data_IF_894917728194
#
_entry.id   IF_894917728194
#
_cell.length_a   1.000
_cell.length_b   1.000
_cell.length_c   1.000
_cell.angle_alpha   90.00
_cell.angle_beta   90.00
_cell.angle_gamma   90.00
#
_symmetry.space_group_name_H-M   'P 1'
#
loop_
_entity.id
_entity.type
_entity.pdbx_description
1 polymer ?
#
# COMPACT_ATOMS: atom_id res chain seq x y z
N UNK A 1 -4.55 -20.15 18.60
CA UNK A 1 -5.00 -18.88 18.29
C UNK A 1 -4.55 -18.70 17.25
N UNK A 2 -5.57 -17.98 16.45
CA UNK A 2 -5.87 -17.41 15.05
C UNK A 2 -4.23 -17.08 14.27
N UNK A 3 -3.66 -17.33 12.85
CA UNK A 3 -2.80 -17.05 12.72
C UNK A 3 -2.82 -15.31 12.56
N UNK A 4 -1.60 -14.90 12.98
CA UNK A 4 -1.43 -13.66 12.73
C UNK A 4 -0.71 -12.97 11.33
N UNK A 5 -1.24 -12.40 10.82
CA UNK A 5 -0.02 -11.79 9.25
C UNK A 5 0.38 -10.59 9.57
N UNK A 6 1.79 -10.52 9.33
CA UNK A 6 2.42 -9.28 9.84
C UNK A 6 2.91 -9.01 8.31
N UNK A 7 3.11 -8.04 8.08
CA UNK A 7 4.04 -7.31 6.94
C UNK A 7 5.01 -6.42 7.57
N UNK A 8 6.08 -6.54 6.81
CA UNK A 8 7.61 -5.67 6.81
C UNK A 8 7.84 -4.91 5.67
N UNK A 9 7.30 -3.86 5.52
CA UNK A 9 7.79 -3.35 4.58
C UNK A 9 9.08 -2.61 3.92
N UNK A 10 9.62 -3.52 2.87
CA UNK A 10 11.09 -3.08 2.55
C UNK A 10 11.41 -2.45 1.55
N UNK A 11 10.86 -1.86 0.53
CA UNK A 11 11.07 -0.86 -0.46
C UNK A 11 9.52 0.02 -0.97
N UNK A 12 10.22 0.89 -1.23
CA UNK A 12 8.99 2.10 -1.57
C UNK A 12 9.52 2.74 -2.86
N UNK A 13 8.76 2.69 -3.58
CA UNK A 13 9.02 3.53 -5.27
C UNK A 13 8.03 4.46 -5.20
N UNK A 14 7.97 5.67 -5.35
CA UNK A 14 6.74 6.48 -5.52
C UNK A 14 6.69 6.87 -7.02
N UNK A 15 5.40 6.87 -7.40
CA UNK A 15 4.72 7.25 -8.84
C UNK A 15 5.62 8.15 -9.25
N UNK A 16 6.06 8.38 -10.65
CA UNK A 16 6.87 9.75 -11.12
C UNK A 16 6.46 9.54 -12.66
N UNK A 17 7.01 10.67 -13.33
CA UNK A 17 6.79 10.33 -14.81
C UNK A 17 8.43 9.79 -15.80
N UNK A 18 8.93 8.91 -14.38
CA UNK A 18 9.96 8.21 -15.37
C UNK A 18 9.69 6.92 -14.41
N UNK A 19 8.81 6.58 -13.44
CA UNK A 19 8.25 5.35 -13.09
C UNK A 19 6.72 5.12 -13.26
N UNK A 20 6.06 4.37 -14.24
CA UNK A 20 4.86 4.26 -15.10
C UNK A 20 3.88 3.85 -13.30
N UNK A 21 4.31 3.49 -12.51
CA UNK A 21 3.77 2.93 -11.15
C UNK A 21 4.30 3.39 -9.54
N UNK A 22 3.49 3.30 -8.81
CA UNK A 22 4.08 3.52 -7.84
C UNK A 22 4.42 1.83 -7.14
N UNK A 23 5.68 1.59 -6.53
CA UNK A 23 6.08 0.40 -6.79
C UNK A 23 5.98 -0.21 -4.62
N UNK A 24 5.42 -0.81 -3.94
CA UNK A 24 5.78 -1.59 -2.76
C UNK A 24 6.15 -2.63 -2.63
N UNK A 25 7.23 -3.00 -2.06
CA UNK A 25 7.98 -4.31 -1.68
C UNK A 25 8.01 -4.62 -0.25
N UNK A 26 7.64 -5.76 0.41
CA UNK A 26 7.26 -5.95 1.23
C UNK A 26 7.69 -7.74 1.93
N UNK A 27 8.11 -7.99 3.29
CA UNK A 27 8.08 -9.41 3.33
C UNK A 27 6.78 -9.96 4.74
N UNK A 28 6.28 -10.84 4.59
CA UNK A 28 4.67 -11.54 5.13
C UNK A 28 5.61 -13.00 6.17
N UNK A 29 4.61 -12.81 7.01
CA UNK A 29 5.25 -13.91 8.42
C UNK A 29 3.86 -14.36 7.89
N UNK A 30 3.46 -15.31 6.45
CA UNK A 30 2.77 -15.75 6.18
C UNK A 30 3.72 -16.79 5.75
N UNK A 31 3.41 -18.23 6.19
CA UNK A 31 3.83 -19.58 5.89
C UNK A 31 2.97 -20.32 4.89
N UNK A 32 3.52 -20.36 3.74
CA UNK A 32 2.49 -21.59 2.52
C UNK A 32 2.37 -20.89 1.22
N UNK A 33 1.32 -20.97 0.12
CA UNK A 33 1.19 -20.56 -0.98
C UNK A 33 0.83 -19.04 -0.97
N UNK A 34 -0.12 -19.10 0.33
CA UNK A 34 -0.80 -17.66 0.14
C UNK A 34 0.02 -16.73 0.59
N UNK A 35 0.77 -15.78 0.20
CA UNK A 35 1.82 -14.56 1.12
C UNK A 35 1.27 -13.48 2.07
N UNK A 36 -0.61 -13.52 2.09
CA UNK A 36 -1.12 -12.36 3.07
C UNK A 36 -2.22 -13.82 3.77
N UNK A 37 -2.10 -15.13 3.75
CA UNK A 37 -2.73 -15.55 4.59
C UNK A 37 -2.82 -15.23 6.41
N UNK A 38 -3.76 -15.30 7.47
CA UNK A 38 -4.77 -15.08 7.03
C UNK A 38 -5.78 -14.16 6.41
N UNK A 39 -5.46 -13.01 5.44
CA UNK A 39 -5.99 -12.13 4.96
C UNK A 39 -6.61 -12.30 3.46
N UNK A 40 -8.03 -12.43 2.91
CA UNK A 40 -8.04 -12.07 1.40
C UNK A 40 -7.35 -11.88 0.58
N UNK A 41 -7.62 -10.25 0.69
CA UNK A 41 -6.77 -9.25 0.57
C UNK A 41 -6.15 -8.10 0.79
N UNK A 42 -5.41 -7.28 0.65
CA UNK A 42 -4.68 -6.32 0.58
C UNK A 42 -5.31 -5.15 0.04
N UNK A 43 -5.52 -3.93 0.77
CA UNK A 43 -6.11 -2.47 -0.14
C UNK A 43 -4.53 -1.40 0.48
N UNK A 44 -4.89 -0.48 -0.86
CA UNK A 44 -3.87 0.58 -0.14
C UNK A 44 -4.76 1.77 0.50
N UNK A 45 -4.62 2.93 1.62
CA UNK A 45 -4.83 4.17 1.85
C UNK A 45 -3.81 5.37 1.40
N UNK A 46 -4.07 6.24 0.78
CA UNK A 46 -3.58 7.55 1.00
C UNK A 46 -3.86 8.35 1.99
N UNK A 47 -3.00 8.65 2.56
CA UNK A 47 -3.54 9.77 4.00
C UNK A 47 -2.68 11.00 3.62
N UNK A 48 -3.72 12.12 3.27
CA UNK A 48 -3.57 13.50 3.27
C UNK A 48 -3.24 14.34 5.06
N UNK A 49 -2.45 14.98 5.57
CA UNK A 49 -2.83 15.44 7.05
C UNK A 49 -3.15 13.98 8.01
N UNK A 50 -4.23 14.89 8.66
CA UNK A 50 -5.07 14.37 9.73
C UNK A 50 -6.39 13.96 9.36
N UNK A 51 -6.59 14.26 8.58
CA UNK A 51 -7.70 14.43 8.17
C UNK A 51 -9.00 14.14 7.07
N UNK A 52 -7.93 13.24 5.76
CA UNK A 52 -7.85 12.88 4.28
C UNK A 52 -7.29 11.24 4.15
N UNK A 53 -8.12 10.20 4.24
CA UNK A 53 -7.84 9.08 4.15
C UNK A 53 -8.61 8.43 2.52
N UNK A 54 -8.17 7.87 1.40
CA UNK A 54 -8.39 7.56 0.39
C UNK A 54 -8.20 6.01 0.59
N UNK A 55 -9.27 5.67 -0.09
CA UNK A 55 -9.06 4.16 -0.03
C UNK A 55 -9.08 3.59 -1.75
N UNK A 56 -7.71 3.33 -2.21
CA UNK A 56 -7.47 2.94 -3.63
C UNK A 56 -7.22 1.27 -3.99
N UNK A 57 -6.62 0.98 -4.50
CA UNK A 57 -6.16 -0.29 -5.23
C UNK A 57 -6.93 -1.34 -4.28
N UNK A 58 -7.09 -2.14 -4.71
CA UNK A 58 -7.38 -4.11 -3.61
C UNK A 58 -6.32 -5.36 -4.88
N UNK A 59 -5.86 -5.53 -3.64
CA UNK A 59 -4.36 -6.70 -4.05
C UNK A 59 -4.95 -7.65 -3.56
N UNK A 60 -5.39 -9.21 -4.21
CA UNK A 60 -5.64 -10.09 -4.05
C UNK A 60 -4.10 -10.71 -3.74
N UNK A 61 -4.37 -12.22 -3.21
CA UNK A 61 -3.05 -13.52 -3.48
C UNK A 61 -2.29 -13.06 -4.86
N UNK A 62 -3.05 -13.23 -5.97
CA UNK A 62 -2.90 -13.19 -7.69
C UNK A 62 -2.14 -11.89 -7.65
N UNK A 63 -2.56 -10.58 -7.10
CA UNK A 63 -1.70 -9.96 -7.68
C UNK A 63 -0.39 -9.70 -6.79
N UNK A 64 -0.03 -10.35 -5.83
CA UNK A 64 1.22 -9.96 -4.96
C UNK A 64 2.00 -11.06 -6.11
N UNK A 65 3.29 -10.44 -6.30
CA UNK A 65 4.17 -11.16 -7.25
C UNK A 65 5.52 -11.65 -6.16
N UNK A 66 5.85 -12.28 -6.34
CA UNK A 66 7.15 -12.96 -5.84
C UNK A 66 8.11 -12.45 -6.38
N UNK A 67 9.09 -11.94 -5.66
CA UNK A 67 10.86 -12.21 -6.47
C UNK A 67 11.45 -13.47 -6.68
N UNK A 68 11.50 -13.65 -8.20
CA UNK A 68 12.38 -14.58 -8.43
C UNK A 68 13.87 -15.33 -7.82
N UNK A 69 14.18 -14.41 -7.04
CA UNK A 69 14.82 -14.87 -5.97
C UNK A 69 14.90 -15.74 -4.90
N UNK A 70 13.76 -16.06 -4.45
CA UNK A 70 13.12 -16.53 -3.53
C UNK A 70 13.48 -16.23 -2.28
N UNK A 71 13.87 -14.85 -2.48
CA UNK A 71 14.29 -14.31 -0.81
C UNK A 71 13.04 -14.03 -0.12
N UNK A 72 11.91 -14.09 -0.59
CA UNK A 72 10.65 -13.92 0.64
C UNK A 72 10.15 -12.54 0.63
N UNK A 73 10.45 -12.09 -0.88
CA UNK A 73 10.11 -10.64 -0.46
C UNK A 73 8.86 -10.64 -1.97
N UNK A 74 7.71 -10.05 -1.36
CA UNK A 74 7.06 -9.66 -2.66
C UNK A 74 6.57 -8.55 -2.62
N UNK A 75 5.93 -8.16 -3.95
CA UNK A 75 5.80 -6.89 -4.78
C UNK A 75 4.26 -6.69 -5.04
N UNK A 76 3.60 -5.63 -5.11
CA UNK A 76 2.43 -4.76 -5.48
C UNK A 76 2.42 -3.30 -6.43
N UNK A 77 2.05 -3.14 -7.16
CA UNK A 77 2.19 -1.65 -7.85
C UNK A 77 0.97 -1.50 -8.33
N UNK A 78 0.83 0.20 -8.22
CA UNK A 78 -0.65 0.66 -8.58
C UNK A 78 0.01 1.54 -9.75
N UNK A 79 -0.57 1.74 -11.13
CA UNK A 79 -0.44 2.90 -11.96
C UNK A 79 -0.20 3.93 -11.60
N UNK A 80 0.47 4.85 -11.91
CA UNK A 80 0.36 6.43 -12.02
C UNK A 80 -0.60 6.80 -11.90
N UNK A 81 -1.55 6.79 -12.93
CA UNK A 81 -3.03 7.28 -13.24
C UNK A 81 -3.99 6.95 -11.90
N UNK A 82 -3.61 5.68 -11.42
CA UNK A 82 -4.70 4.80 -10.44
C UNK A 82 -4.26 5.57 -9.34
N UNK A 83 -3.04 6.14 -8.76
CA UNK A 83 -2.74 6.78 -7.41
C UNK A 83 -3.84 8.21 -7.49
N UNK A 84 -4.32 7.66 -6.09
CA UNK A 84 -5.49 8.97 -5.89
C UNK A 84 -4.82 10.30 -5.49
N UNK A 85 -5.04 11.50 -6.61
CA UNK A 85 -4.56 12.73 -5.75
C UNK A 85 -6.10 13.61 -4.82
N UNK A 86 -5.51 14.22 -3.57
CA UNK A 86 -6.23 14.93 -3.13
C UNK A 86 -5.80 16.42 -3.11
N UNK A 87 -7.51 16.92 -2.69
CA UNK A 87 -7.10 18.91 -2.76
C UNK A 87 -7.36 19.10 -1.04
N UNK A 88 -6.44 19.93 -0.64
CA UNK A 88 -5.93 20.32 0.42
C UNK A 88 -6.11 21.46 0.87
N UNK A 89 -5.84 21.68 2.19
CA UNK A 89 -6.06 23.19 2.93
C UNK A 89 -4.77 23.72 3.01
N UNK A 90 -3.64 22.98 2.92
CA UNK A 90 -2.26 23.65 3.58
C UNK A 90 -1.08 22.58 2.90
N UNK A 91 0.16 23.05 2.71
CA UNK A 91 0.93 22.50 1.95
C UNK A 91 1.72 21.97 2.86
N UNK A 92 1.64 21.76 4.67
CA UNK A 92 1.40 20.37 5.61
C UNK A 92 0.97 19.47 5.01
N UNK A 93 -0.20 19.61 4.41
CA UNK A 93 -1.01 18.28 4.25
C UNK A 93 -0.60 17.73 2.53
N UNK A 94 0.37 18.15 1.81
CA UNK A 94 0.56 17.55 0.08
C UNK A 94 1.06 16.80 0.24
N UNK A 95 1.67 15.77 1.17
CA UNK A 95 2.44 14.55 1.80
C UNK A 95 1.70 13.80 1.69
N UNK A 96 1.85 12.78 0.93
CA UNK A 96 0.77 11.53 0.91
C UNK A 96 1.21 10.45 1.34
N UNK A 97 1.03 10.15 2.97
CA UNK A 97 1.48 8.69 3.76
C UNK A 97 0.87 7.38 3.33
N UNK A 98 1.19 6.72 2.58
CA UNK A 98 0.86 5.43 2.13
C UNK A 98 0.33 4.30 3.24
N UNK A 99 -0.17 3.46 3.30
CA UNK A 99 -0.78 2.06 3.82
C UNK A 99 -1.03 1.19 3.41
N UNK A 100 -1.10 0.01 3.61
CA UNK A 100 -1.31 -1.55 3.31
C UNK A 100 -2.44 -1.57 4.06
N UNK A 101 -3.08 -2.32 4.26
CA UNK A 101 -4.38 -2.48 4.85
C UNK A 101 -4.95 -4.15 4.43
N UNK A 102 -4.83 -5.34 5.77
CA UNK A 102 -5.22 -6.21 5.50
C UNK A 102 -6.52 -6.44 6.19
N UNK A 103 -7.28 -7.49 5.19
CA UNK A 103 -8.48 -7.57 5.32
C UNK A 103 -8.57 -9.37 5.26
N UNK A 104 -9.70 -9.14 5.91
CA UNK A 104 -10.26 -11.00 6.00
C UNK A 104 -11.75 -10.67 5.42
N UNK A 105 -12.62 -10.86 3.95
CA UNK A 105 -13.59 -10.63 3.87
C UNK A 105 -13.87 -9.13 4.33
N UNK A 106 -14.96 -8.67 4.79
CA UNK A 106 -14.98 -7.44 5.53
C UNK A 106 -14.55 -7.07 6.83
N UNK A 107 -13.89 -8.09 7.34
CA UNK A 107 -12.95 -7.88 8.43
C UNK A 107 -11.79 -7.13 8.54
N UNK A 108 -11.77 -6.30 9.13
CA UNK A 108 -10.51 -5.56 9.43
C UNK A 108 -9.42 -6.76 10.02
N UNK A 109 -8.29 -6.76 9.80
CA UNK A 109 -6.91 -7.12 10.34
C UNK A 109 -5.77 -6.54 11.07
N UNK A 110 -5.28 -5.63 10.00
CA UNK A 110 -4.17 -4.48 10.72
C UNK A 110 -3.99 -3.66 9.89
N UNK A 111 -2.88 -2.44 9.76
CA UNK A 111 -2.82 -1.69 8.42
C UNK A 111 -0.76 -1.45 8.76
N UNK A 112 0.03 -1.30 7.90
CA UNK A 112 1.05 -1.10 7.81
C UNK A 112 1.42 0.31 6.90
N UNK A 113 2.47 1.41 7.50
CA UNK A 113 2.55 2.45 7.06
C UNK A 113 3.72 2.03 5.76
N UNK A 114 3.60 2.00 4.19
CA UNK A 114 4.87 1.42 3.32
C UNK A 114 5.13 2.43 2.77
N UNK A 115 5.03 3.74 2.72
CA UNK A 115 5.60 4.79 2.31
C UNK A 115 5.38 5.62 1.94
N UNK A 116 5.66 6.86 1.70
CA UNK A 116 5.39 8.59 1.44
C UNK A 116 5.59 8.89 -0.07
N UNK A 117 4.53 9.54 -0.55
CA UNK A 117 4.44 9.91 -1.98
C UNK A 117 4.87 11.93 -1.45
N UNK A 118 5.58 12.59 -1.83
CA UNK A 118 6.04 13.66 -1.72
C UNK A 118 5.36 15.34 -2.09
N UNK A 119 4.71 15.40 -1.54
CA UNK A 119 3.99 17.23 -2.56
C UNK A 119 2.58 16.15 -3.58
N UNK A 120 2.13 15.77 -3.34
CA UNK A 120 1.25 14.64 -4.16
C UNK A 120 -0.22 15.19 -4.06
N UNK A 121 -0.47 15.83 -3.48
CA UNK A 121 -2.01 16.66 -3.09
C UNK A 121 -1.50 18.00 -4.11
N UNK A 122 -2.91 18.64 -4.27
CA UNK A 122 -2.90 19.93 -4.69
C UNK A 122 -3.94 20.79 -3.66
N UNK A 123 -3.43 22.22 -3.76
CA UNK A 123 -4.17 23.27 -2.77
C UNK A 123 -5.75 24.08 -3.33
N UNK A 124 -6.31 23.93 -2.61
CA UNK A 124 -7.54 23.93 -2.96
C UNK A 124 -7.40 26.13 -3.18
N UNK A 125 -7.59 26.39 -3.99
CA UNK A 125 -7.83 27.37 -4.53
C UNK A 125 -9.12 28.36 -3.95
#
# INVERSE_FOLDING_TARGET
MAPTLAITPTSFTPPSDRHDSLRISFTTSADGSNPIFPATYLQLSYRFGDSQEIFGEIFTPRDIVGDASGNGTYHVGVPFKDVPIAKVNSEADLDAEVKLHAWKDEKYLDSWVVGEIKEWGVLKS
#
